data_IF_874895025695
#
_entry.id   IF_874895025695
#
_cell.length_a   1.000
_cell.length_b   1.000
_cell.length_c   1.000
_cell.angle_alpha   90.00
_cell.angle_beta   90.00
_cell.angle_gamma   90.00
#
_symmetry.space_group_name_H-M   'P 1'
#
loop_
_entity.id
_entity.type
_entity.pdbx_description
1 polymer ?
#
# COMPACT_ATOMS: atom_id res chain seq x y z
N UNK A 1 -20.15 1.90 -29.26
CA UNK A 1 -20.68 1.32 -28.29
C UNK A 1 -21.82 0.56 -28.51
N UNK A 2 -22.58 -1.19 -28.42
CA UNK A 2 -23.83 -2.17 -28.70
C UNK A 2 -24.00 -2.18 -27.40
N UNK A 3 -25.31 -1.59 -27.17
CA UNK A 3 -26.17 -2.37 -26.12
C UNK A 3 -26.79 -3.46 -26.56
N UNK A 4 -26.31 -4.18 -26.62
CA UNK A 4 -27.56 -5.53 -26.96
C UNK A 4 -28.83 -5.75 -26.39
N UNK A 5 -28.62 -5.74 -25.06
CA UNK A 5 -30.02 -5.53 -24.06
C UNK A 5 -31.15 -4.50 -24.47
N UNK A 6 -30.71 -3.31 -24.97
CA UNK A 6 -31.45 -2.76 -25.05
C UNK A 6 -31.80 -1.98 -27.40
N UNK A 7 -30.80 -3.04 -27.81
CA UNK A 7 -31.28 -2.92 -29.23
C UNK A 7 -30.05 -1.72 -29.92
N UNK A 8 -29.40 -1.18 -28.91
CA UNK A 8 -29.25 0.10 -29.52
C UNK A 8 -27.32 0.33 -29.79
N UNK A 9 -27.35 1.10 -30.79
CA UNK A 9 -25.55 1.39 -30.84
C UNK A 9 -25.36 3.07 -30.32
N UNK A 10 -24.23 2.99 -29.44
CA UNK A 10 -24.38 4.40 -29.39
C UNK A 10 -22.89 4.79 -30.11
N UNK A 11 -22.95 5.65 -30.64
CA UNK A 11 -21.93 6.47 -31.32
C UNK A 11 -20.95 7.14 -30.43
N UNK A 12 -19.48 7.18 -30.30
CA UNK A 12 -19.21 8.36 -29.22
C UNK A 12 -18.59 9.49 -29.75
N UNK A 13 -19.33 10.43 -28.68
CA UNK A 13 -18.70 11.85 -28.97
C UNK A 13 -17.45 12.22 -29.73
N UNK A 14 -17.28 13.55 -30.53
CA UNK A 14 -16.02 13.45 -31.04
C UNK A 14 -14.28 13.60 -30.02
N UNK A 15 -15.16 14.12 -28.57
CA UNK A 15 -14.17 14.14 -27.46
C UNK A 15 -14.11 13.29 -26.42
N UNK A 16 -14.98 12.13 -26.54
CA UNK A 16 -14.68 11.06 -26.07
C UNK A 16 -13.11 10.75 -25.66
N UNK A 17 -13.09 9.90 -25.14
CA UNK A 17 -11.73 9.37 -24.29
C UNK A 17 -11.73 8.46 -23.38
N UNK A 18 -10.94 7.10 -23.59
CA UNK A 18 -11.42 6.12 -22.70
C UNK A 18 -10.08 5.61 -22.23
N UNK A 19 -10.16 5.87 -20.73
CA UNK A 19 -8.82 5.33 -19.71
C UNK A 19 -9.32 4.09 -18.95
N UNK A 20 -8.22 3.25 -18.63
CA UNK A 20 -8.18 2.35 -17.61
C UNK A 20 -6.93 2.37 -17.16
N UNK A 21 -7.16 1.33 -15.86
CA UNK A 21 -6.29 0.85 -14.99
C UNK A 21 -6.11 -0.55 -14.59
N UNK A 22 -4.95 -1.12 -14.75
CA UNK A 22 -4.81 -2.64 -14.56
C UNK A 22 -3.44 -3.06 -13.56
N UNK A 23 -3.32 -3.90 -12.78
CA UNK A 23 -2.69 -4.17 -12.38
C UNK A 23 -1.34 -5.15 -12.75
N UNK A 24 -2.10 -5.59 -13.93
CA UNK A 24 -1.17 -6.22 -14.98
C UNK A 24 -1.25 -5.99 -16.27
N UNK A 25 -0.31 -6.00 -17.27
CA UNK A 25 -0.35 -5.34 -18.61
C UNK A 25 -1.26 -5.95 -19.35
N UNK A 26 -1.96 -6.79 -19.23
CA UNK A 26 -3.08 -7.88 -19.40
C UNK A 26 -2.34 -9.28 -20.54
N UNK A 27 -1.22 -9.98 -19.82
CA UNK A 27 -0.72 -10.98 -19.75
C UNK A 27 -0.14 -11.86 -18.58
N UNK A 28 -1.81 -11.46 -17.70
CA UNK A 28 -2.00 -12.27 -16.76
C UNK A 28 -0.90 -12.21 -15.36
N UNK A 29 -0.85 -13.11 -14.41
CA UNK A 29 0.22 -12.79 -13.48
C UNK A 29 1.21 -14.08 -13.55
N UNK A 30 2.64 -13.55 -13.70
CA UNK A 30 3.57 -14.29 -13.72
C UNK A 30 4.21 -14.57 -12.48
N UNK A 31 3.78 -13.61 -11.71
CA UNK A 31 4.35 -13.52 -10.17
C UNK A 31 3.86 -13.82 -8.93
N UNK A 32 2.63 -14.21 -9.08
CA UNK A 32 1.54 -15.17 -8.56
C UNK A 32 1.03 -13.78 -7.19
N UNK A 33 1.53 -12.25 -7.48
CA UNK A 33 0.92 -11.57 -6.44
C UNK A 33 -0.83 -10.87 -6.95
N UNK A 34 -1.22 -11.20 -8.13
CA UNK A 34 -2.63 -10.79 -8.51
C UNK A 34 -3.07 -11.52 -9.07
N UNK A 35 -3.41 -13.26 -8.15
CA UNK A 35 -3.96 -14.11 -8.23
C UNK A 35 -5.34 -13.94 -8.84
N UNK A 36 -6.43 -14.83 -9.91
CA UNK A 36 -7.60 -14.17 -10.63
C UNK A 36 -7.12 -13.63 -11.97
N UNK A 37 -6.29 -12.88 -11.77
CA UNK A 37 -6.76 -12.17 -13.10
C UNK A 37 -6.00 -13.17 -14.14
N UNK A 38 -6.88 -12.61 -15.78
CA UNK A 38 -6.85 -13.04 -16.86
C UNK A 38 -6.14 -12.54 -17.85
N UNK A 39 -5.51 -13.08 -18.42
CA UNK A 39 -4.97 -12.87 -20.23
C UNK A 39 -5.77 -11.53 -20.78
N UNK A 40 -5.94 -11.09 -21.49
CA UNK A 40 -6.25 -9.80 -22.06
C UNK A 40 -5.86 -10.32 -23.66
N UNK A 41 -7.08 -10.97 -23.86
CA UNK A 41 -7.20 -11.28 -25.83
C UNK A 41 -6.11 -9.84 -26.38
N UNK A 42 -5.25 -10.58 -27.37
CA UNK A 42 -4.15 -9.81 -28.04
C UNK A 42 -4.88 -8.69 -28.87
N UNK A 43 -6.61 -8.98 -29.43
CA UNK A 43 -7.13 -7.98 -30.63
C UNK A 43 -7.62 -7.05 -29.67
N UNK A 44 -8.08 -6.98 -28.17
CA UNK A 44 -8.53 -6.43 -27.00
C UNK A 44 -7.35 -5.45 -26.34
N UNK A 45 -5.95 -5.78 -26.92
CA UNK A 45 -4.74 -5.28 -26.15
C UNK A 45 -4.58 -3.78 -27.17
N UNK A 46 -4.29 -4.53 -28.58
CA UNK A 46 -4.28 -3.74 -29.91
C UNK A 46 -5.05 -2.58 -30.28
N UNK A 47 -6.21 -2.85 -29.49
CA UNK A 47 -7.28 -1.24 -29.04
C UNK A 47 -7.20 -0.58 -28.45
N UNK A 48 -6.24 -0.57 -27.66
CA UNK A 48 -5.44 0.66 -26.32
C UNK A 48 -4.17 1.27 -27.37
N UNK A 49 -4.03 2.46 -27.92
CA UNK A 49 -3.46 3.47 -28.33
C UNK A 49 -2.27 3.55 -27.88
N UNK A 50 -2.79 3.59 -26.30
CA UNK A 50 -1.50 4.01 -25.33
C UNK A 50 -1.20 2.90 -24.09
N UNK A 51 -0.45 2.74 -23.75
CA UNK A 51 -0.05 1.86 -22.78
C UNK A 51 0.71 1.81 -22.23
N UNK A 52 0.76 2.82 -20.49
CA UNK A 52 1.65 3.11 -20.19
C UNK A 52 1.76 2.60 -18.75
N UNK A 53 3.33 2.07 -18.50
CA UNK A 53 3.34 1.77 -17.22
C UNK A 53 3.49 2.95 -15.68
N UNK A 54 3.26 2.63 -14.48
CA UNK A 54 3.01 3.60 -13.70
C UNK A 54 3.84 3.00 -12.43
N UNK A 55 5.13 3.81 -12.07
CA UNK A 55 5.78 3.18 -10.57
C UNK A 55 5.42 4.07 -9.80
N UNK A 56 5.81 3.79 -8.43
CA UNK A 56 5.38 4.28 -7.40
C UNK A 56 6.51 6.08 -7.66
N UNK A 57 6.03 7.19 -6.48
CA UNK A 57 6.07 8.41 -7.23
C UNK A 57 7.39 8.63 -6.24
N UNK A 58 7.61 9.31 -6.01
CA UNK A 58 9.27 9.93 -5.96
C UNK A 58 9.22 10.74 -3.98
N UNK A 59 9.90 10.19 -3.53
CA UNK A 59 9.24 10.44 -1.79
C UNK A 59 8.87 11.71 -1.43
N UNK A 60 9.47 12.75 -1.89
CA UNK A 60 8.64 14.27 -1.53
C UNK A 60 7.20 14.36 -2.25
N UNK A 61 6.98 13.52 -2.86
CA UNK A 61 5.55 13.87 -3.76
C UNK A 61 4.71 12.80 -2.18
N UNK A 62 5.28 11.52 -2.28
CA UNK A 62 4.17 10.60 -1.79
C UNK A 62 4.21 11.25 -0.07
N UNK A 63 5.14 11.97 0.43
CA UNK A 63 4.82 13.08 1.73
C UNK A 63 3.79 14.10 1.33
N UNK A 64 3.82 14.89 0.45
CA UNK A 64 2.50 15.49 -0.50
C UNK A 64 1.59 14.67 -0.23
N UNK A 65 1.33 14.03 -0.71
CA UNK A 65 -0.20 13.27 -1.00
C UNK A 65 -0.44 12.90 0.68
N UNK A 66 0.31 12.19 1.56
CA UNK A 66 0.28 11.64 2.76
C UNK A 66 -0.46 13.05 3.38
N UNK A 67 0.18 14.25 3.23
CA UNK A 67 0.21 15.43 3.93
C UNK A 67 -1.18 15.99 4.02
N UNK A 68 -1.57 16.08 2.32
CA UNK A 68 -2.83 16.63 2.10
C UNK A 68 -4.13 15.73 2.37
N UNK A 69 -3.98 14.44 2.95
CA UNK A 69 -4.43 13.46 3.68
C UNK A 69 -4.47 13.51 5.39
N UNK A 70 -3.75 14.12 6.15
CA UNK A 70 -3.50 14.12 7.32
C UNK A 70 -2.82 15.69 7.14
N UNK A 71 -3.92 16.59 7.14
CA UNK A 71 -3.08 18.66 7.69
C UNK A 71 -2.29 18.41 9.38
N UNK A 72 -2.99 17.69 10.25
CA UNK A 72 -2.67 17.47 11.57
C UNK A 72 -1.42 16.82 11.39
N UNK A 73 -0.65 16.38 10.65
CA UNK A 73 1.00 15.87 10.45
C UNK A 73 1.61 16.93 9.88
N UNK A 74 1.33 18.36 9.45
CA UNK A 74 2.36 19.20 8.55
C UNK A 74 3.32 19.93 9.96
N UNK A 75 3.15 19.48 11.44
CA UNK A 75 4.22 20.15 11.91
C UNK A 75 5.26 19.10 11.75
N UNK A 76 6.62 19.81 12.01
CA UNK A 76 8.18 18.90 11.37
C UNK A 76 8.31 18.02 12.14
N UNK A 77 7.47 17.67 12.97
CA UNK A 77 8.30 15.96 13.88
C UNK A 77 7.37 15.71 12.96
N UNK A 78 5.60 16.06 12.83
CA UNK A 78 4.73 15.05 12.03
C UNK A 78 5.46 14.76 10.89
N UNK A 79 6.42 15.55 9.56
CA UNK A 79 6.83 15.56 8.22
C UNK A 79 8.02 14.62 8.53
N UNK A 80 8.86 14.49 9.50
CA UNK A 80 9.91 13.73 10.03
C UNK A 80 9.51 11.80 9.56
N UNK A 81 7.72 12.02 10.96
CA UNK A 81 7.58 10.80 11.13
C UNK A 81 7.52 9.67 9.29
N UNK A 82 6.20 10.82 8.92
CA UNK A 82 6.07 10.81 7.71
C UNK A 82 7.42 10.61 6.56
N UNK A 83 8.16 10.89 6.88
CA UNK A 83 9.37 10.28 5.62
C UNK A 83 10.06 9.29 6.56
N UNK A 84 10.21 8.54 7.84
CA UNK A 84 10.52 7.51 7.84
C UNK A 84 9.57 6.41 7.18
N UNK A 85 8.19 6.32 7.55
CA UNK A 85 7.05 5.94 6.88
C UNK A 85 7.19 5.39 5.42
N UNK A 86 7.73 6.72 5.08
CA UNK A 86 7.94 6.59 2.98
C UNK A 86 9.12 5.33 3.03
N UNK A 87 10.26 5.58 3.85
CA UNK A 87 11.62 4.95 4.06
C UNK A 87 11.21 3.64 4.22
N UNK A 88 10.55 3.09 5.32
CA UNK A 88 9.92 1.71 5.49
C UNK A 88 9.09 1.12 4.27
N UNK A 89 8.54 1.82 3.76
CA UNK A 89 7.68 1.58 2.31
C UNK A 89 8.92 1.40 1.34
N UNK A 90 10.01 2.59 1.21
CA UNK A 90 11.08 2.17 0.26
C UNK A 90 11.53 0.68 0.52
N UNK A 91 11.94 0.82 2.02
CA UNK A 91 12.66 -0.64 2.01
C UNK A 91 12.06 -1.97 1.30
N UNK A 92 10.59 -1.91 1.78
CA UNK A 92 9.61 -3.24 1.15
C UNK A 92 9.33 -3.07 0.01
N UNK A 93 9.28 -2.25 -0.80
CA UNK A 93 9.44 -2.06 -2.33
C UNK A 93 10.33 -2.60 -2.52
N UNK A 94 11.59 -2.53 -2.64
CA UNK A 94 13.09 -2.93 -2.74
C UNK A 94 13.45 -4.50 -2.70
N UNK A 95 12.55 -4.92 -1.86
CA UNK A 95 12.77 -6.45 -1.03
C UNK A 95 11.99 -6.93 -2.00
N UNK A 96 10.68 -6.62 -2.38
CA UNK A 96 9.73 -6.99 -3.23
C UNK A 96 10.27 -7.46 -4.30
N UNK A 97 10.99 -6.32 -5.32
CA UNK A 97 11.51 -6.25 -6.31
C UNK A 97 12.43 -7.61 -6.25
N UNK A 98 13.19 -7.41 -5.47
CA UNK A 98 14.57 -8.33 -5.06
C UNK A 98 13.70 -10.02 -5.27
N UNK A 99 12.38 -9.63 -4.85
CA UNK A 99 11.79 -11.21 -4.29
C UNK A 99 11.99 -11.96 -2.50
N UNK A 100 12.39 -11.01 -2.20
CA UNK A 100 12.67 -11.47 -0.62
C UNK A 100 11.56 -11.78 -0.02
N UNK A 101 10.74 -10.55 0.09
CA UNK A 101 9.13 -10.76 0.21
C UNK A 101 8.15 -10.75 -0.55
N UNK A 102 6.92 -11.35 -0.37
CA UNK A 102 5.77 -11.37 -1.31
C UNK A 102 4.59 -9.95 -1.32
N UNK A 103 4.59 -9.48 -0.22
CA UNK A 103 4.13 -8.07 0.16
C UNK A 103 4.88 -7.04 0.41
N UNK A 104 3.49 -5.94 -0.59
CA UNK A 104 4.66 -4.18 -1.02
C UNK A 104 3.59 -3.44 -0.07
N UNK A 105 4.23 -2.60 0.52
CA UNK A 105 3.49 -1.00 0.80
C UNK A 105 3.11 -0.32 0.01
N UNK A 106 2.21 0.23 -0.34
CA UNK A 106 1.77 0.76 -1.05
C UNK A 106 1.53 2.45 -1.17
N UNK A 107 1.59 3.35 -1.64
CA UNK A 107 1.17 4.82 -0.61
C UNK A 107 -0.15 4.80 -0.16
N UNK A 108 -1.30 3.88 -0.44
CA UNK A 108 -2.43 3.52 0.11
C UNK A 108 -1.95 3.10 1.73
N UNK A 109 -0.87 2.04 1.66
CA UNK A 109 -0.86 1.76 2.89
C UNK A 109 0.06 2.81 3.98
N UNK A 110 0.88 3.96 3.44
CA UNK A 110 1.46 4.88 3.80
C UNK A 110 0.43 5.64 4.97
N UNK A 111 -0.67 6.16 3.79
CA UNK A 111 -1.55 6.67 4.32
C UNK A 111 -2.54 6.18 5.84
N UNK A 112 -2.92 4.87 4.85
CA UNK A 112 -3.48 4.21 6.16
C UNK A 112 -2.70 3.87 7.84
N UNK A 113 -1.82 3.70 7.39
CA UNK A 113 -0.52 3.72 9.03
C UNK A 113 -0.25 5.40 9.87
N UNK A 114 -0.36 6.28 8.79
CA UNK A 114 -0.07 7.74 9.16
C UNK A 114 -1.96 8.01 10.14
N UNK A 115 -2.84 7.62 9.50
CA UNK A 115 -4.47 7.52 9.77
C UNK A 115 -4.42 6.61 11.14
N UNK A 116 -3.65 5.37 11.46
CA UNK A 116 -3.88 4.76 12.01
C UNK A 116 -3.16 4.78 13.59
N UNK A 117 -1.91 6.06 13.08
CA UNK A 117 -0.90 6.16 13.97
C UNK A 117 -1.51 7.74 15.02
N UNK A 118 -2.76 8.58 14.49
CA UNK A 118 -3.45 9.64 14.81
C UNK A 118 -4.80 8.78 15.83
N UNK A 119 -4.85 7.89 15.37
CA UNK A 119 -6.08 6.61 16.52
C UNK A 119 -5.43 6.23 17.66
N UNK A 120 -4.18 5.51 17.07
CA UNK A 120 -3.32 4.50 18.25
C UNK A 120 -2.40 5.58 19.03
N UNK A 121 -2.00 6.46 18.54
CA UNK A 121 -1.05 7.45 18.58
C UNK A 121 0.26 6.58 19.32
N UNK A 122 0.39 5.21 18.79
CA UNK A 122 1.39 4.47 18.77
C UNK A 122 1.85 3.95 17.66
N UNK A 123 3.30 4.15 17.06
CA UNK A 123 3.61 4.31 15.48
C UNK A 123 3.97 2.58 15.45
N UNK A 124 4.68 1.62 16.61
CA UNK A 124 5.05 0.53 16.11
C UNK A 124 3.51 -0.30 16.45
N UNK A 125 2.50 -0.60 17.06
CA UNK A 125 0.90 -0.66 16.95
C UNK A 125 -0.08 0.00 15.70
N UNK A 126 0.53 0.83 15.39
CA UNK A 126 0.18 1.31 13.96
C UNK A 126 0.44 0.14 12.49
N UNK A 127 1.43 0.35 12.88
CA UNK A 127 2.41 -0.27 11.80
C UNK A 127 1.99 -1.97 11.53
N UNK A 128 2.12 -2.52 13.07
CA UNK A 128 1.78 -4.09 13.10
C UNK A 128 0.31 -4.32 12.62
N UNK A 129 -0.98 -3.30 12.97
CA UNK A 129 -2.21 -3.64 12.10
C UNK A 129 -2.53 -3.54 11.25
N UNK A 130 -1.82 -2.34 10.43
CA UNK A 130 -2.02 -1.43 9.06
C UNK A 130 -0.81 -2.65 8.29
N UNK A 131 -0.02 -3.04 8.40
CA UNK A 131 0.91 -3.84 7.49
C UNK A 131 1.35 -4.66 7.78
N UNK A 132 2.05 -5.46 9.08
CA UNK A 132 2.78 -6.57 9.57
C UNK A 132 2.11 -7.75 9.74
N UNK A 133 1.09 -7.72 9.82
CA UNK A 133 -0.14 -8.83 9.71
C UNK A 133 -1.05 -9.26 8.87
N UNK A 134 -0.52 -8.73 7.89
CA UNK A 134 -0.71 -8.76 6.37
C UNK A 134 0.25 -9.58 5.79
N UNK A 135 1.54 -9.66 6.29
CA UNK A 135 2.54 -10.21 5.68
C UNK A 135 2.57 -11.62 6.24
N UNK A 136 3.23 -12.37 5.01
CA UNK A 136 3.53 -14.01 5.64
C UNK A 136 4.15 -13.59 6.70
N UNK A 137 4.24 -15.34 7.76
CA UNK A 137 4.44 -15.33 8.67
C UNK A 137 6.16 -15.46 8.49
N UNK A 138 6.73 -16.07 7.54
CA UNK A 138 8.06 -16.12 7.18
C UNK A 138 8.86 -14.60 6.87
N UNK A 139 8.06 -13.73 6.07
CA UNK A 139 8.53 -12.50 6.33
C UNK A 139 8.69 -11.31 7.27
N UNK A 140 8.12 -11.94 8.43
CA UNK A 140 7.44 -10.84 9.56
C UNK A 140 8.65 -10.42 10.07
N UNK A 141 9.48 -11.07 10.06
CA UNK A 141 11.21 -10.65 10.95
C UNK A 141 11.86 -9.83 9.95
N UNK A 142 11.65 -9.76 8.70
CA UNK A 142 12.44 -9.02 7.73
C UNK A 142 11.64 -7.77 7.66
N UNK A 143 10.09 -7.44 7.67
CA UNK A 143 9.53 -6.05 7.92
C UNK A 143 9.91 -5.69 8.86
N UNK A 144 9.80 -6.80 10.45
CA UNK A 144 10.22 -5.83 11.24
C UNK A 144 11.43 -5.07 11.32
N UNK A 145 12.74 -5.98 10.67
CA UNK A 145 13.46 -5.05 10.82
C UNK A 145 14.03 -3.90 10.08
N UNK A 146 12.85 -3.67 8.76
CA UNK A 146 12.50 -2.21 8.18
C UNK A 146 12.17 -1.71 9.15
N UNK A 147 11.32 -1.71 10.12
CA UNK A 147 10.66 -0.93 10.72
C UNK A 147 11.84 -0.45 12.08
N UNK A 148 12.64 -1.37 12.54
CA UNK A 148 13.46 -0.56 13.71
C UNK A 148 14.58 -0.31 12.62
N UNK A 149 14.94 -0.21 11.76
CA UNK A 149 15.95 0.41 10.78
C UNK A 149 15.51 1.76 10.88
N UNK A 150 14.29 1.87 10.82
CA UNK A 150 13.97 3.16 10.59
C UNK A 150 13.10 3.70 11.22
N UNK A 151 12.87 3.57 12.27
CA UNK A 151 12.49 4.02 13.32
C UNK A 151 13.36 3.74 14.75
N UNK A 152 14.49 3.41 15.26
CA UNK A 152 15.20 2.78 15.76
C UNK A 152 14.76 2.43 17.54
N UNK A 153 13.35 1.41 16.94
CA UNK A 153 11.77 1.00 17.68
C UNK A 153 12.09 -0.77 17.24
N UNK A 154 12.46 -1.78 18.31
CA UNK A 154 11.79 -3.05 18.05
C UNK A 154 10.32 -3.10 17.85
N UNK A 155 9.61 -3.58 16.99
CA UNK A 155 8.04 -3.90 17.54
C UNK A 155 8.34 -5.03 18.54
N UNK A 156 7.31 -5.24 19.27
CA UNK A 156 6.56 -5.60 20.22
C UNK A 156 5.44 -6.97 19.59
N UNK A 157 6.34 -8.40 20.64
CA UNK A 157 5.97 -9.49 19.96
C UNK A 157 4.26 -9.89 19.71
N UNK A 158 3.23 -8.91 21.10
CA UNK A 158 2.28 -9.31 21.06
C UNK A 158 1.53 -7.94 20.87
N UNK A 159 0.52 -8.10 20.59
CA UNK A 159 -0.77 -6.91 20.56
C UNK A 159 -0.87 -6.40 22.20
N UNK A 160 -0.69 -7.28 23.60
CA UNK A 160 -0.88 -7.02 24.02
C UNK A 160 0.51 -6.89 25.12
N UNK A 161 1.30 -6.10 25.64
CA UNK A 161 2.76 -6.26 26.52
C UNK A 161 1.94 -6.98 27.89
N UNK A 162 2.81 -7.82 27.77
CA UNK A 162 2.62 -8.95 29.37
C UNK A 162 2.29 -7.89 30.53
N UNK A 163 2.55 -6.61 30.53
CA UNK A 163 2.77 -5.42 31.22
C UNK A 163 1.05 -4.80 31.77
N UNK A 164 0.35 -4.51 30.81
CA UNK A 164 -1.07 -4.43 31.28
C UNK A 164 -1.90 -5.72 31.08
N UNK A 165 -1.80 -6.79 31.01
CA UNK A 165 -2.81 -7.72 31.98
C UNK A 165 -2.59 -7.83 33.52
N UNK A 166 -1.53 -7.62 34.21
CA UNK A 166 -1.06 -7.38 35.66
C UNK A 166 -1.48 -5.91 36.25
N UNK A 167 -1.61 -4.95 35.60
CA UNK A 167 -2.30 -3.74 36.20
C UNK A 167 -3.08 -3.62 36.63
N UNK A 168 -4.08 -4.54 35.63
CA UNK A 168 -5.77 -4.55 35.69
C UNK A 168 -6.15 -5.56 36.86
N UNK A 169 -5.23 -6.60 37.35
CA UNK A 169 -5.47 -7.37 38.10
C UNK A 169 -5.54 -7.10 39.90
N UNK A 170 -4.82 -6.14 39.99
CA UNK A 170 -4.43 -5.64 40.93
C UNK A 170 -5.57 -4.29 41.67
N UNK A 171 -6.18 -3.96 41.01
CA UNK A 171 -7.41 -3.22 41.32
C UNK A 171 -8.88 -3.99 41.22
N UNK A 172 -8.46 -4.86 41.35
CA UNK A 172 -9.76 -5.41 42.12
C UNK A 172 -9.64 -6.42 43.32
#
# INVERSE_FOLDING_TARGET
>A
LTLLDQNQIISPNKHFRLFATSNTVGLGDTTGLYHGTQQINQGQMDRWSIVSTLNYLPNDHEMDIVLSKLPSMSSNEGKKIISRMIAVAELTRNAFVNGDISTVMSPRTVINWAQNLEIFKDIAFSFRVTFLNKCDELERTTVAEFFQRCFDQELPESLMSSTDINSKAKDE
#
